data_IF_528257384818
#
_entry.id   IF_528257384818
#
_cell.length_a   1.000
_cell.length_b   1.000
_cell.length_c   1.000
_cell.angle_alpha   90.00
_cell.angle_beta   90.00
_cell.angle_gamma   90.00
#
_symmetry.space_group_name_H-M   'P 1'
#
loop_
_entity.id
_entity.type
_entity.pdbx_description
1 polymer ?
#
# COMPACT_ATOMS: atom_id res chain seq x y z
N UNK A 1 53.21 6.61 41.47
CA UNK A 1 53.10 6.07 39.75
C UNK A 1 53.57 4.43 39.79
N UNK A 2 53.92 4.03 41.28
CA UNK A 2 53.96 2.05 41.70
C UNK A 2 52.77 1.56 41.08
N UNK A 3 51.38 1.90 41.54
CA UNK A 3 50.54 0.97 41.00
C UNK A 3 50.20 0.30 39.56
N UNK A 4 50.71 1.58 38.58
CA UNK A 4 50.60 0.87 37.37
C UNK A 4 51.29 -0.46 36.93
N UNK A 5 52.28 -0.32 37.43
CA UNK A 5 53.33 -1.05 37.07
C UNK A 5 52.89 -3.06 37.34
N UNK A 6 52.05 -3.26 38.41
CA UNK A 6 51.05 -4.47 39.14
C UNK A 6 50.50 -4.49 37.80
N UNK A 7 49.45 -4.06 37.36
CA UNK A 7 48.48 -3.75 36.80
C UNK A 7 48.58 -4.35 35.57
N UNK A 8 50.09 -4.12 34.74
CA UNK A 8 50.37 -4.13 33.67
C UNK A 8 50.43 -5.86 33.42
N UNK A 9 51.08 -6.24 34.85
CA UNK A 9 52.30 -7.31 34.82
C UNK A 9 50.76 -8.87 35.18
N UNK A 10 49.52 -8.34 35.52
CA UNK A 10 48.69 -9.29 35.98
C UNK A 10 47.52 -9.14 34.82
N UNK A 11 47.87 -8.07 33.91
CA UNK A 11 46.56 -8.56 32.52
C UNK A 11 47.96 -8.58 31.34
N UNK A 12 49.24 -8.95 31.26
CA UNK A 12 50.11 -9.98 30.17
C UNK A 12 49.63 -10.95 30.88
N UNK A 13 50.24 -11.63 32.62
CA UNK A 13 49.66 -12.88 32.92
C UNK A 13 48.88 -13.41 32.40
N UNK A 14 47.35 -12.72 32.34
CA UNK A 14 45.87 -13.38 32.08
C UNK A 14 46.03 -13.51 30.73
N UNK A 15 46.46 -12.37 29.69
CA UNK A 15 46.56 -12.79 28.35
C UNK A 15 47.30 -14.01 28.28
N UNK A 16 48.13 -14.01 28.75
CA UNK A 16 49.11 -15.05 27.94
C UNK A 16 48.65 -16.34 28.60
N UNK A 17 47.63 -16.73 30.08
CA UNK A 17 47.31 -17.66 30.65
C UNK A 17 45.91 -18.26 29.58
N UNK A 18 45.33 -17.09 29.11
CA UNK A 18 44.14 -17.46 28.10
C UNK A 18 44.54 -18.12 26.80
N UNK A 19 45.63 -17.69 26.02
CA UNK A 19 46.50 -18.34 24.98
C UNK A 19 46.89 -19.61 25.31
N UNK A 20 47.26 -19.71 26.41
CA UNK A 20 48.31 -20.37 27.08
C UNK A 20 47.22 -22.06 27.22
N UNK A 21 45.96 -21.30 27.22
CA UNK A 21 44.60 -22.02 27.96
C UNK A 21 44.01 -22.54 26.68
N UNK A 22 44.02 -21.57 25.57
CA UNK A 22 43.56 -21.96 24.35
C UNK A 22 44.28 -22.75 23.08
N UNK A 23 45.41 -22.65 23.56
CA UNK A 23 46.17 -23.33 22.71
C UNK A 23 46.82 -24.80 23.26
N UNK A 24 46.62 -25.20 24.90
CA UNK A 24 46.49 -26.38 25.36
C UNK A 24 45.44 -26.71 25.39
N UNK A 25 44.22 -26.47 24.89
CA UNK A 25 43.13 -26.86 24.48
C UNK A 25 43.35 -27.26 23.04
N UNK A 26 43.93 -28.49 22.62
CA UNK A 26 44.03 -28.44 21.46
C UNK A 26 42.59 -28.63 20.40
N UNK A 27 42.14 -27.64 20.30
CA UNK A 27 40.47 -27.31 19.62
C UNK A 27 41.40 -27.31 18.72
N UNK A 28 40.58 -27.92 17.69
CA UNK A 28 41.09 -28.20 16.05
C UNK A 28 40.98 -27.23 15.67
N UNK A 29 42.40 -26.96 14.46
CA UNK A 29 42.50 -25.85 14.13
C UNK A 29 40.90 -25.93 12.80
N UNK A 30 40.67 -26.59 12.44
CA UNK A 30 39.21 -27.31 11.84
C UNK A 30 38.17 -26.16 12.72
N UNK A 31 38.28 -26.34 13.89
CA UNK A 31 36.88 -26.05 15.19
C UNK A 31 37.43 -24.61 14.82
N UNK A 32 38.54 -23.37 14.75
CA UNK A 32 38.85 -22.25 15.22
C UNK A 32 38.17 -21.69 13.54
N UNK A 33 38.75 -22.28 12.70
CA UNK A 33 38.38 -21.85 11.27
C UNK A 33 36.68 -22.02 11.43
N UNK A 34 35.97 -23.21 11.30
CA UNK A 34 34.91 -22.89 11.07
C UNK A 34 33.55 -22.17 11.90
N UNK A 35 34.23 -21.64 13.31
CA UNK A 35 34.10 -20.78 13.93
C UNK A 35 34.12 -19.33 13.23
N UNK A 36 35.28 -18.81 12.91
CA UNK A 36 35.78 -18.08 12.13
C UNK A 36 34.89 -17.49 11.12
N UNK A 37 34.51 -18.63 10.29
CA UNK A 37 33.72 -18.68 9.00
C UNK A 37 32.34 -18.18 9.65
N UNK A 38 31.26 -19.20 10.53
CA UNK A 38 30.42 -18.36 10.74
C UNK A 38 30.13 -16.80 11.33
N UNK A 39 31.16 -15.94 12.48
CA UNK A 39 30.99 -15.06 12.21
C UNK A 39 31.32 -14.48 10.91
N UNK A 40 31.90 -14.71 10.06
CA UNK A 40 31.76 -13.39 8.72
C UNK A 40 30.53 -14.14 8.33
N UNK A 41 29.93 -14.98 8.14
CA UNK A 41 28.78 -15.45 8.00
C UNK A 41 27.79 -14.67 7.99
N UNK A 42 27.86 -14.63 9.81
CA UNK A 42 26.39 -13.84 10.09
C UNK A 42 27.32 -12.32 9.80
N UNK A 43 28.17 -12.01 10.28
CA UNK A 43 28.54 -10.54 9.59
C UNK A 43 28.16 -10.06 8.15
N UNK A 44 28.08 -10.68 7.23
CA UNK A 44 28.17 -10.88 6.28
C UNK A 44 26.65 -10.90 6.16
N UNK A 45 25.82 -11.46 6.89
CA UNK A 45 23.94 -11.82 6.67
C UNK A 45 23.90 -10.34 7.21
N UNK A 46 24.15 -9.93 7.96
CA UNK A 46 23.62 -8.36 9.19
C UNK A 46 24.08 -7.32 8.27
N UNK A 47 25.25 -7.23 7.10
CA UNK A 47 25.66 -6.18 6.56
C UNK A 47 24.77 -6.21 5.28
N UNK A 48 24.21 -7.42 4.71
CA UNK A 48 23.36 -7.81 3.93
C UNK A 48 21.82 -6.52 4.49
N UNK A 49 21.42 -7.50 5.31
CA UNK A 49 19.79 -6.48 5.72
C UNK A 49 20.04 -5.42 5.99
N UNK A 50 20.86 -5.03 6.51
CA UNK A 50 21.53 -3.59 6.94
C UNK A 50 21.89 -2.47 5.73
N UNK A 51 22.48 -3.20 4.53
CA UNK A 51 22.69 -2.11 3.55
C UNK A 51 21.43 -2.60 2.63
N UNK A 52 20.87 -3.12 2.43
CA UNK A 52 19.04 -3.48 1.81
C UNK A 52 17.92 -2.84 2.55
N UNK A 53 18.28 -2.38 3.62
CA UNK A 53 17.04 -2.52 4.49
C UNK A 53 16.31 -1.24 4.29
N UNK A 54 16.82 -0.32 3.32
CA UNK A 54 15.84 0.70 2.35
C UNK A 54 15.48 0.33 1.13
N UNK A 55 15.58 -0.81 -0.05
CA UNK A 55 15.12 -1.68 -0.67
C UNK A 55 13.73 -2.36 0.07
N UNK A 56 14.71 -2.81 0.99
CA UNK A 56 13.27 -4.30 1.89
C UNK A 56 12.25 -3.10 2.18
N UNK A 57 12.33 -1.56 2.30
CA UNK A 57 10.80 -0.92 2.78
C UNK A 57 10.27 -0.75 1.32
N UNK A 58 11.23 -0.61 0.66
CA UNK A 58 10.48 -0.04 -0.93
C UNK A 58 9.64 -1.57 -1.25
N UNK A 59 10.19 -2.43 -1.11
CA UNK A 59 9.43 -3.66 -1.75
C UNK A 59 8.24 -4.52 -1.05
N UNK A 60 8.36 -4.16 0.77
CA UNK A 60 7.36 -4.43 1.76
C UNK A 60 6.02 -3.13 1.32
N UNK A 61 6.18 -2.02 1.30
CA UNK A 61 5.28 -1.18 0.96
C UNK A 61 4.66 -1.92 -0.48
N UNK A 62 5.52 -2.25 -1.63
CA UNK A 62 4.63 -2.73 -3.19
C UNK A 62 3.87 -4.11 -2.05
N UNK A 63 4.82 -4.79 -2.08
CA UNK A 63 3.65 -6.00 -1.26
C UNK A 63 2.61 -5.51 -0.51
N UNK A 64 2.31 -4.75 0.09
CA UNK A 64 1.39 -4.31 1.18
C UNK A 64 0.50 -3.61 0.58
N UNK A 65 0.53 -2.60 -0.57
CA UNK A 65 0.09 -2.10 -1.34
C UNK A 65 -0.94 -2.96 -2.80
N UNK A 66 -0.33 -3.88 -2.84
CA UNK A 66 -0.83 -4.95 -3.52
C UNK A 66 -1.77 -5.92 -2.98
N UNK A 67 -1.72 -6.22 -1.61
CA UNK A 67 -2.67 -6.68 -1.11
C UNK A 67 -3.45 -5.71 -0.77
N UNK A 68 -3.56 -3.96 -0.58
CA UNK A 68 -4.44 -3.27 -0.22
C UNK A 68 -4.96 -3.03 -1.36
N UNK A 69 -4.66 -3.92 -2.60
CA UNK A 69 -4.97 -3.11 -4.12
C UNK A 69 -4.74 -1.81 -4.60
N UNK A 70 -3.70 -1.00 -3.76
CA UNK A 70 -3.47 0.47 -3.82
C UNK A 70 -2.33 0.03 -4.88
N UNK A 71 -1.94 -0.56 -5.08
CA UNK A 71 -0.56 -0.83 -6.20
C UNK A 71 -0.38 0.22 -7.31
N UNK A 72 -1.74 -0.01 -7.95
CA UNK A 72 -2.42 1.04 -9.25
C UNK A 72 -2.10 2.69 -8.64
N UNK A 73 -2.69 3.23 -7.50
CA UNK A 73 -2.43 4.19 -7.34
C UNK A 73 -1.50 5.20 -6.33
N UNK A 74 -0.84 6.05 -6.96
CA UNK A 74 0.11 6.75 -5.76
C UNK A 74 -0.52 8.44 -5.74
N UNK A 75 -0.65 9.54 -4.44
CA UNK A 75 0.10 10.53 -4.38
C UNK A 75 1.32 11.23 -4.96
N UNK A 76 1.11 12.24 -5.87
CA UNK A 76 2.13 12.34 -6.61
C UNK A 76 2.37 14.47 -6.54
N UNK A 77 2.40 14.97 -4.99
CA UNK A 77 2.10 16.08 -4.62
C UNK A 77 0.70 16.29 -4.21
N UNK A 78 -0.43 17.02 -4.89
CA UNK A 78 -1.61 17.49 -4.61
C UNK A 78 -2.27 16.69 -5.56
N UNK A 79 -1.52 16.32 -6.83
CA UNK A 79 -2.37 15.30 -8.14
C UNK A 79 -2.30 13.85 -7.77
N UNK A 80 -3.17 12.71 -8.22
CA UNK A 80 -2.74 11.40 -8.12
C UNK A 80 -2.79 10.81 -9.26
N UNK A 81 -1.87 9.77 -9.50
CA UNK A 81 -1.74 8.88 -10.73
C UNK A 81 -1.98 8.17 -10.11
N UNK A 82 -2.80 7.48 -11.53
CA UNK A 82 -3.32 5.68 -11.69
C UNK A 82 -2.72 4.93 -12.45
N UNK A 83 -2.15 4.11 -12.32
CA UNK A 83 -1.83 3.44 -13.76
C UNK A 83 -2.49 2.24 -14.17
N UNK A 84 -2.70 2.31 -15.14
CA UNK A 84 -4.45 1.23 -15.74
C UNK A 84 -3.36 -0.63 -14.98
N UNK A 85 -4.59 -1.02 -14.74
CA UNK A 85 -4.58 -2.75 -14.38
C UNK A 85 -4.18 -3.37 -15.94
N UNK A 86 -4.40 -4.60 -15.32
CA UNK A 86 -3.76 -6.07 -16.44
C UNK A 86 -5.02 -5.88 -17.25
N UNK A 87 -6.46 -5.57 -16.66
CA UNK A 87 -7.51 -6.00 -17.46
C UNK A 87 -7.83 -4.56 -18.17
N UNK A 88 -6.82 -3.79 -18.52
CA UNK A 88 -7.14 -2.57 -19.62
C UNK A 88 -7.79 -1.55 -18.64
N UNK A 89 -8.08 -1.63 -17.48
CA UNK A 89 -9.06 0.01 -17.02
C UNK A 89 -8.23 0.48 -15.83
N UNK A 90 -8.99 1.58 -15.52
CA UNK A 90 -8.16 2.59 -14.33
C UNK A 90 -9.36 2.08 -13.15
N UNK A 91 -8.52 1.89 -12.06
CA UNK A 91 -9.38 1.38 -11.02
C UNK A 91 -8.70 2.25 -9.82
N UNK A 92 -9.56 2.42 -8.51
CA UNK A 92 -9.21 3.63 -7.66
C UNK A 92 -9.92 3.03 -6.42
N UNK A 93 -8.85 2.92 -5.47
CA UNK A 93 -9.18 2.74 -3.92
C UNK A 93 -9.81 3.98 -3.14
N UNK A 94 -11.36 4.50 -3.17
CA UNK A 94 -11.18 5.46 -2.56
C UNK A 94 -12.10 5.50 -1.02
N UNK A 95 -11.72 6.54 -0.15
CA UNK A 95 -12.35 6.21 0.84
C UNK A 95 -13.69 6.84 1.27
N UNK A 96 -15.02 6.04 1.15
CA UNK A 96 -16.36 6.59 0.86
C UNK A 96 -16.79 6.73 2.72
N UNK A 97 -17.26 7.78 3.18
CA UNK A 97 -17.36 7.90 4.44
C UNK A 97 -16.84 7.21 5.33
N UNK A 98 -15.39 7.33 5.24
CA UNK A 98 -14.87 6.41 6.20
C UNK A 98 -14.27 4.77 5.58
N UNK A 99 -15.23 4.24 4.94
CA UNK A 99 -14.67 2.65 4.54
C UNK A 99 -14.17 3.07 3.34
N UNK A 100 -13.20 1.81 3.07
CA UNK A 100 -12.66 2.00 1.69
C UNK A 100 -13.27 0.41 0.57
N UNK A 101 -13.47 1.54 -0.20
CA UNK A 101 -14.15 1.37 -1.73
C UNK A 101 -13.52 1.21 -3.03
N UNK A 102 -13.13 0.25 -3.70
CA UNK A 102 -12.91 -0.01 -4.85
C UNK A 102 -13.85 0.52 -5.87
N UNK A 103 -13.15 1.21 -6.91
CA UNK A 103 -14.07 1.87 -8.35
C UNK A 103 -13.14 1.57 -9.29
N UNK A 104 -13.79 1.49 -10.53
CA UNK A 104 -13.79 1.61 -11.66
C UNK A 104 -13.64 3.38 -12.38
N UNK A 105 -12.80 3.48 -13.29
CA UNK A 105 -12.84 4.96 -13.89
C UNK A 105 -14.14 4.79 -15.11
N UNK A 106 -15.11 5.06 -14.79
CA UNK A 106 -15.75 4.82 -16.20
C UNK A 106 -16.37 6.79 -16.59
N UNK A 107 -15.06 7.51 -17.53
CA UNK A 107 -16.04 8.45 -18.37
C UNK A 107 -17.27 8.39 -19.37
N UNK A 108 -17.76 7.34 -19.54
CA UNK A 108 -18.88 6.99 -19.92
C UNK A 108 -20.30 6.88 -19.13
N UNK A 109 -19.77 7.35 -17.98
CA UNK A 109 -21.14 7.12 -16.76
C UNK A 109 -20.98 8.67 -16.41
N UNK A 110 -22.24 9.36 -16.74
CA UNK A 110 -22.33 10.47 -16.01
C UNK A 110 -22.65 10.80 -14.42
N UNK A 111 -22.94 9.80 -14.24
CA UNK A 111 -23.42 9.54 -12.35
C UNK A 111 -22.63 8.25 -11.94
N UNK A 112 -21.49 8.70 -10.82
CA UNK A 112 -20.92 7.84 -10.08
C UNK A 112 -21.87 6.82 -9.63
N UNK A 113 -21.87 5.35 -9.74
CA UNK A 113 -22.97 4.18 -9.40
C UNK A 113 -21.92 3.54 -8.43
N UNK A 114 -22.71 2.88 -7.23
CA UNK A 114 -22.53 2.04 -6.33
C UNK A 114 -23.62 0.98 -6.16
N UNK A 115 -22.80 -0.58 -5.93
CA UNK A 115 -23.21 -1.94 -5.75
C UNK A 115 -23.98 -1.85 -4.61
N UNK A 116 -25.55 -2.40 -4.46
CA UNK A 116 -26.41 -2.09 -3.42
C UNK A 116 -25.03 -2.61 -2.15
N UNK A 117 -24.62 -3.68 -2.32
CA UNK A 117 -23.67 -4.06 -0.72
C UNK A 117 -22.50 -2.85 -0.69
N UNK A 118 -21.65 -2.18 -1.37
CA UNK A 118 -20.97 -1.29 -1.26
C UNK A 118 -21.64 -0.30 -0.68
N UNK A 119 -22.87 0.12 -1.27
CA UNK A 119 -23.60 1.43 -0.44
C UNK A 119 -23.99 1.14 1.17
N UNK A 120 -24.38 -0.33 1.14
CA UNK A 120 -24.38 -0.51 2.31
C UNK A 120 -23.75 -0.82 3.19
N UNK A 121 -22.43 -1.25 2.75
CA UNK A 121 -21.52 -1.22 3.47
C UNK A 121 -20.12 -0.07 3.29
N UNK A 122 -21.25 0.99 2.82
CA UNK A 122 -20.39 2.73 3.05
C UNK A 122 -21.26 3.48 4.14
N UNK A 123 -22.78 2.25 4.62
CA UNK A 123 -23.43 3.44 5.30
C UNK A 123 -24.09 4.63 4.50
N UNK A 124 -24.08 4.16 3.47
CA UNK A 124 -25.20 5.55 2.57
C UNK A 124 -26.73 5.18 2.73
N UNK A 125 -27.14 6.33 3.10
CA UNK A 125 -28.76 6.14 3.03
C UNK A 125 -29.27 6.15 2.28
N UNK A 126 -29.98 5.21 1.25
CA UNK A 126 -30.81 4.97 0.39
C UNK A 126 -32.23 4.38 0.29
N UNK A 127 -33.52 4.45 0.17
CA UNK A 127 -34.61 3.88 0.28
C UNK A 127 -34.80 3.31 -0.73
N UNK A 128 -35.00 1.91 -0.41
CA UNK A 128 -35.40 1.05 -1.65
C UNK A 128 -37.08 1.20 -2.40
N UNK A 129 -37.60 1.71 -1.40
CA UNK A 129 -39.22 1.79 -1.62
C UNK A 129 -39.22 3.02 -2.28
N UNK A 130 -38.68 4.15 -2.25
CA UNK A 130 -38.27 5.27 -3.60
C UNK A 130 -38.50 4.99 -4.97
N UNK A 131 -39.05 5.79 -5.35
CA UNK A 131 -39.12 5.81 -7.20
C UNK A 131 -37.84 5.60 -7.24
N UNK A 132 -37.51 4.33 -8.39
CA UNK A 132 -36.02 4.24 -8.99
C UNK A 132 -36.38 4.96 -10.54
N UNK A 133 -34.77 5.33 -10.56
CA UNK A 133 -34.41 6.06 -11.88
C UNK A 133 -33.64 5.08 -12.58
N UNK A 134 -34.23 4.99 -13.64
CA UNK A 134 -34.18 4.15 -15.13
C UNK A 134 -32.91 4.52 -15.48
N UNK A 135 -31.60 4.18 -15.79
CA UNK A 135 -30.88 4.01 -16.18
C UNK A 135 -30.42 3.65 -17.67
N UNK A 136 -30.15 4.00 -18.68
CA UNK A 136 -29.48 3.33 -19.86
C UNK A 136 -28.11 2.90 -19.38
N UNK A 137 -27.69 1.36 -19.36
CA UNK A 137 -26.25 0.93 -19.46
C UNK A 137 -26.35 0.24 -20.42
N UNK A 138 -24.93 -0.64 -20.56
CA UNK A 138 -24.16 -1.30 -22.07
C UNK A 138 -25.56 -2.48 -22.29
N UNK A 139 -26.12 -2.83 -20.89
CA UNK A 139 -26.76 -4.00 -20.77
C UNK A 139 -27.98 -3.82 -21.11
N UNK A 140 -28.69 -3.09 -21.44
CA UNK A 140 -30.18 -2.23 -21.53
C UNK A 140 -30.47 -1.42 -20.02
N UNK A 141 -31.80 -1.28 -19.49
CA UNK A 141 -32.74 -0.31 -19.11
C UNK A 141 -32.17 -0.59 -17.61
N UNK A 142 -31.70 -0.15 -16.51
CA UNK A 142 -31.35 -1.18 -15.22
C UNK A 142 -32.23 0.06 -13.92
N UNK A 143 -32.87 -0.39 -12.90
CA UNK A 143 -33.31 0.38 -11.98
C UNK A 143 -31.96 0.83 -11.32
N UNK A 144 -32.04 2.10 -10.41
CA UNK A 144 -31.25 2.53 -9.47
C UNK A 144 -31.73 3.46 -8.69
N UNK A 145 -31.34 3.64 -7.55
CA UNK A 145 -31.67 4.66 -6.32
C UNK A 145 -30.69 5.62 -6.32
N UNK A 146 -31.74 7.24 -5.88
CA UNK A 146 -30.23 8.18 -5.75
C UNK A 146 -29.97 7.59 -4.37
N UNK A 147 -28.78 8.25 -3.68
CA UNK A 147 -28.03 8.76 -2.38
C UNK A 147 -27.17 9.76 -2.35
N UNK A 148 -26.15 9.74 -1.65
CA UNK A 148 -25.31 10.73 -1.49
C UNK A 148 -24.49 10.30 -0.58
N UNK A 149 -22.83 10.86 -1.04
CA UNK A 149 -21.95 9.99 -0.77
C UNK A 149 -20.88 11.84 0.58
N UNK A 150 -21.48 11.92 1.68
CA UNK A 150 -21.10 12.72 2.23
C UNK A 150 -19.98 13.22 2.17
N UNK A 151 -18.79 12.39 2.11
CA UNK A 151 -17.05 12.19 1.60
C UNK A 151 -16.45 11.39 1.09
N UNK A 152 -15.98 11.20 -0.18
CA UNK A 152 -15.33 10.51 -0.73
C UNK A 152 -14.03 11.44 -0.81
N UNK A 153 -12.72 10.05 -0.36
CA UNK A 153 -11.35 10.70 -0.17
C UNK A 153 -10.45 9.84 -1.39
N UNK A 154 -9.60 10.22 -2.33
CA UNK A 154 -8.91 9.55 -3.35
C UNK A 154 -7.32 9.95 -3.29
N UNK A 155 -6.38 9.38 -2.37
CA UNK A 155 -5.33 9.76 -1.92
C UNK A 155 -5.60 11.38 -0.98
N UNK A 156 -5.03 12.02 -2.03
CA UNK A 156 -5.07 13.49 -1.79
C UNK A 156 -6.19 14.49 -1.97
N UNK A 157 -7.50 13.82 -2.94
CA UNK A 157 -8.53 14.51 -3.58
C UNK A 157 -9.63 13.98 -2.29
N UNK A 158 -10.28 15.43 -1.71
CA UNK A 158 -11.03 14.75 -1.19
C UNK A 158 -12.46 15.93 -1.34
N UNK A 159 -13.48 15.20 -1.93
CA UNK A 159 -14.78 15.69 -1.74
C UNK A 159 -16.06 15.51 -1.06
N UNK A 160 -16.84 16.84 -0.93
CA UNK A 160 -17.74 16.11 -0.71
C UNK A 160 -19.09 16.18 -1.17
N UNK A 161 -20.07 15.86 -0.44
CA UNK A 161 -21.31 15.71 -1.24
C UNK A 161 -21.65 15.35 -2.74
N UNK A 162 -21.48 14.46 -3.09
CA UNK A 162 -21.12 13.67 -4.22
C UNK A 162 -22.58 12.97 -4.35
N UNK A 163 -23.81 13.33 -5.28
CA UNK A 163 -24.86 12.29 -5.90
C UNK A 163 -24.62 11.14 -6.63
N UNK A 164 -24.88 10.33 -5.96
CA UNK A 164 -24.44 8.77 -6.45
C UNK A 164 -25.85 8.28 -7.42
N UNK A 165 -25.89 7.45 -8.07
CA UNK A 165 -26.77 6.16 -7.77
C UNK A 165 -26.25 5.07 -7.25
N UNK A 166 -27.38 4.07 -6.73
CA UNK A 166 -27.06 2.62 -5.82
C UNK A 166 -28.06 1.59 -7.17
N UNK A 167 -27.13 0.76 -7.13
CA UNK A 167 -27.80 -0.18 -8.49
C UNK A 167 -27.68 -1.69 -8.13
N UNK A 168 -28.52 -2.49 -7.86
CA UNK A 168 -28.62 -3.95 -7.76
C UNK A 168 -27.89 -4.96 -9.16
N UNK A 169 -28.02 -4.04 -9.85
CA UNK A 169 -27.48 -4.80 -11.41
C UNK A 169 -25.75 -4.69 -11.90
N UNK A 170 -24.87 -4.22 -11.05
CA UNK A 170 -23.63 -4.03 -10.83
C UNK A 170 -23.04 -4.95 -10.53
N UNK A 171 -23.57 -6.15 -9.98
CA UNK A 171 -22.41 -7.41 -8.94
C UNK A 171 -21.34 -6.25 -8.50
N UNK A 172 -20.67 -7.01 -8.07
CA UNK A 172 -19.51 -6.30 -7.31
C UNK A 172 -18.54 -4.84 -7.60
N UNK A 173 -18.93 -4.60 -8.96
CA UNK A 173 -18.46 -3.38 -9.23
C UNK A 173 -18.98 -2.06 -8.82
N UNK A 174 -17.67 -1.21 -8.37
CA UNK A 174 -18.54 0.25 -8.60
C UNK A 174 -17.72 1.21 -9.36
N UNK A 175 -18.59 1.95 -9.96
CA UNK A 175 -17.99 3.07 -11.08
C UNK A 175 -17.95 4.41 -10.77
N UNK A 176 -16.98 4.91 -10.72
CA UNK A 176 -16.83 6.63 -10.88
C UNK A 176 -16.76 7.22 -12.11
N UNK A 177 -17.96 8.01 -11.93
CA UNK A 177 -18.26 8.55 -13.06
C UNK A 177 -17.89 10.38 -13.53
N UNK A 178 -17.83 10.70 -14.29
CA UNK A 178 -18.17 11.74 -14.70
C UNK A 178 -18.38 13.36 -13.85
N UNK A 179 -19.55 13.05 -12.89
CA UNK A 179 -20.06 13.69 -11.85
C UNK A 179 -18.85 13.93 -10.73
N UNK A 180 -18.00 12.97 -10.62
CA UNK A 180 -16.81 12.93 -9.97
C UNK A 180 -15.55 14.15 -10.74
N UNK A 181 -15.43 13.29 -12.13
CA UNK A 181 -14.39 13.55 -12.82
C UNK A 181 -14.25 15.02 -12.76
N UNK A 182 -15.85 15.62 -13.31
CA UNK A 182 -15.93 17.05 -13.55
C UNK A 182 -15.57 17.90 -12.12
N UNK A 183 -15.71 17.82 -11.25
CA UNK A 183 -15.01 18.72 -10.53
C UNK A 183 -14.20 18.44 -9.62
N UNK A 184 -13.24 18.06 -10.90
CA UNK A 184 -11.20 17.85 -10.34
C UNK A 184 -11.02 19.32 -11.23
N UNK A 185 -10.13 19.72 -10.80
CA UNK A 185 -9.16 20.62 -12.34
C UNK A 185 -8.87 20.26 -13.33
N UNK A 186 -8.31 19.01 -13.20
CA UNK A 186 -8.27 18.52 -14.55
C UNK A 186 -8.28 16.71 -14.42
N UNK A 187 -8.50 16.01 -15.48
CA UNK A 187 -8.24 14.94 -15.84
C UNK A 187 -7.73 14.77 -16.77
N UNK A 188 -6.77 13.54 -17.20
CA UNK A 188 -5.86 13.43 -18.56
C UNK A 188 -5.57 11.63 -18.30
N UNK A 189 -5.57 11.16 -19.70
CA UNK A 189 -4.82 9.86 -19.52
C UNK A 189 -3.67 10.26 -20.41
N UNK A 190 -2.11 9.36 -20.18
CA UNK A 190 -1.10 9.27 -21.41
C UNK A 190 -0.49 8.25 -21.04
N UNK A 191 -1.09 7.44 -21.91
CA UNK A 191 -0.74 6.03 -22.12
C UNK A 191 -1.38 4.91 -21.35
N UNK A 192 -0.78 4.43 -20.42
CA UNK A 192 -1.08 3.49 -19.26
C UNK A 192 -1.60 4.54 -17.47
N UNK A 193 -1.15 5.64 -17.87
CA UNK A 193 -1.18 6.83 -16.93
C UNK A 193 -2.42 7.70 -16.70
N UNK A 194 -3.18 7.40 -15.95
CA UNK A 194 -4.17 8.26 -15.94
C UNK A 194 -4.07 9.36 -14.78
N UNK A 195 -4.02 10.98 -14.66
CA UNK A 195 -3.59 11.83 -13.58
C UNK A 195 -5.09 12.73 -13.52
N UNK A 196 -5.21 12.49 -11.78
CA UNK A 196 -5.93 13.44 -11.57
C UNK A 196 -5.81 14.11 -10.88
N UNK A 197 -6.21 15.67 -11.14
CA UNK A 197 -6.08 16.60 -10.19
C UNK A 197 -7.06 17.79 -9.61
N UNK A 198 -6.21 18.11 -7.93
CA UNK A 198 -7.92 18.34 -7.81
C UNK A 198 -8.01 19.97 -8.35
#
# INVERSE_FOLDING_TARGET
MMETGGQIVYAIGALVLVIAALAARRISLGETVRMLLAWIAIFALLFVLFSFRGEFKQIWNRVTADLAGTANQKASGSSVELTRGDDGHFSVLANVNGRPVRFLIDSGATITTLSSESADAAGLDFDRSDYPVIVSTANGRAKSWRANINSIKVETIVMNDLNIHVSDNLGDVNLLGMNFLDRLGSWRVQGDKMILEP
#
